data_IF_018785578718
#
_entry.id   IF_018785578718
#
_cell.length_a   1.000
_cell.length_b   1.000
_cell.length_c   1.000
_cell.angle_alpha   90.00
_cell.angle_beta   90.00
_cell.angle_gamma   90.00
#
_symmetry.space_group_name_H-M   'P 1'
#
loop_
_entity.id
_entity.type
_entity.pdbx_description
1 polymer ?
#
# COMPACT_ATOMS: atom_id res chain seq x y z
N UNK A 1 -22.30 11.26 54.98
CA UNK A 1 -22.49 11.82 53.45
C UNK A 1 -23.55 12.44 52.71
N UNK A 2 -23.66 14.06 52.72
CA UNK A 2 -24.92 14.50 52.48
C UNK A 2 -25.10 14.45 51.11
N UNK A 3 -26.89 13.63 50.92
CA UNK A 3 -26.88 13.50 49.40
C UNK A 3 -27.78 14.88 48.96
N UNK A 4 -27.49 14.98 47.49
CA UNK A 4 -27.81 16.63 46.98
C UNK A 4 -29.09 16.51 46.81
N UNK A 5 -29.69 17.61 47.26
CA UNK A 5 -31.47 17.92 47.05
C UNK A 5 -31.77 17.95 45.55
N UNK A 6 -33.01 17.03 45.18
CA UNK A 6 -33.43 17.35 43.88
C UNK A 6 -33.48 18.35 43.19
N UNK A 7 -32.83 18.81 41.89
CA UNK A 7 -32.97 19.80 41.18
C UNK A 7 -34.37 20.63 41.04
N UNK A 8 -34.25 21.64 41.42
CA UNK A 8 -35.92 22.67 41.39
C UNK A 8 -36.47 22.76 39.15
N UNK A 9 -37.63 22.15 39.10
CA UNK A 9 -37.85 21.53 37.27
C UNK A 9 -38.34 22.84 36.78
N UNK A 10 -38.46 24.04 37.54
CA UNK A 10 -38.59 25.42 36.96
C UNK A 10 -37.22 25.95 36.48
N UNK A 11 -35.98 25.97 37.44
CA UNK A 11 -34.69 25.57 36.93
C UNK A 11 -34.16 24.86 35.81
N UNK A 12 -34.90 23.72 35.66
CA UNK A 12 -34.19 22.46 34.80
C UNK A 12 -34.86 22.97 33.11
N UNK A 13 -36.29 23.69 33.10
CA UNK A 13 -36.66 24.17 32.44
C UNK A 13 -36.45 25.00 31.12
N UNK A 14 -35.77 26.13 32.37
CA UNK A 14 -35.36 27.53 31.86
C UNK A 14 -33.74 27.11 31.64
N UNK A 15 -32.93 26.32 32.34
CA UNK A 15 -31.87 25.93 31.74
C UNK A 15 -31.78 25.25 29.88
N UNK A 16 -33.09 24.28 30.02
CA UNK A 16 -33.05 23.69 28.86
C UNK A 16 -33.96 24.70 27.82
N UNK A 17 -34.30 25.47 27.92
CA UNK A 17 -34.73 26.62 26.83
C UNK A 17 -33.63 27.29 26.43
N UNK A 18 -33.04 28.21 27.35
CA UNK A 18 -31.52 28.75 27.17
C UNK A 18 -30.38 28.17 26.03
N UNK A 19 -30.42 26.96 26.42
CA UNK A 19 -29.33 26.11 25.71
C UNK A 19 -30.33 25.80 24.53
N UNK A 20 -31.43 25.00 24.32
CA UNK A 20 -31.74 25.60 22.70
C UNK A 20 -31.74 26.71 21.83
N UNK A 21 -31.96 28.11 22.61
CA UNK A 21 -31.56 29.27 22.06
C UNK A 21 -30.25 29.27 21.42
N UNK A 22 -29.02 29.21 22.59
CA UNK A 22 -27.80 29.01 22.11
C UNK A 22 -27.92 28.15 20.95
N UNK A 23 -28.28 26.80 21.07
CA UNK A 23 -27.86 25.88 19.53
C UNK A 23 -28.75 26.24 18.27
N UNK A 24 -29.66 27.52 18.51
CA UNK A 24 -30.56 27.81 17.45
C UNK A 24 -29.59 28.74 16.63
N UNK A 25 -29.09 29.54 17.72
CA UNK A 25 -28.28 30.72 17.07
C UNK A 25 -27.07 30.15 16.16
N UNK A 26 -26.30 29.06 17.18
CA UNK A 26 -25.02 28.45 16.82
C UNK A 26 -25.44 27.81 15.13
N UNK A 27 -26.62 27.27 15.16
CA UNK A 27 -26.76 26.67 14.04
C UNK A 27 -26.90 27.46 12.61
N UNK A 28 -27.91 29.05 12.82
CA UNK A 28 -27.82 30.08 12.45
C UNK A 28 -26.72 30.69 11.92
N UNK A 29 -25.81 30.62 12.94
CA UNK A 29 -24.60 31.52 12.22
C UNK A 29 -23.57 30.34 11.19
N UNK A 30 -24.02 28.82 11.15
CA UNK A 30 -23.54 28.52 10.97
C UNK A 30 -23.81 28.03 9.25
N UNK A 31 -25.48 27.85 9.48
CA UNK A 31 -25.88 27.69 8.10
C UNK A 31 -26.41 28.92 6.96
N UNK A 32 -26.54 30.07 7.40
CA UNK A 32 -27.72 30.91 7.26
C UNK A 32 -26.13 31.98 6.04
N UNK A 33 -24.61 31.79 6.24
CA UNK A 33 -24.56 32.27 5.43
C UNK A 33 -23.76 31.21 4.09
N UNK A 34 -24.11 30.12 4.10
CA UNK A 34 -24.39 29.09 3.05
C UNK A 34 -25.09 29.32 2.02
N UNK A 35 -26.59 29.31 2.98
CA UNK A 35 -27.80 29.51 2.20
C UNK A 35 -28.02 30.69 1.28
N UNK A 36 -27.12 32.12 1.91
CA UNK A 36 -27.07 33.47 1.28
C UNK A 36 -26.03 33.21 0.04
N UNK A 37 -24.88 32.65 0.28
CA UNK A 37 -24.15 32.85 -0.73
C UNK A 37 -24.94 31.90 -2.36
N UNK A 38 -25.62 30.43 -1.69
CA UNK A 38 -26.65 29.83 -2.92
C UNK A 38 -27.78 31.36 -3.78
N UNK A 39 -28.04 31.81 -2.94
CA UNK A 39 -29.27 32.92 -3.00
C UNK A 39 -28.39 33.85 -3.80
N UNK A 40 -27.26 34.22 -3.70
CA UNK A 40 -26.48 34.98 -4.30
C UNK A 40 -26.07 35.22 -5.39
N UNK A 41 -25.28 33.61 -5.63
CA UNK A 41 -25.40 32.81 -6.87
C UNK A 41 -26.20 32.69 -8.43
N UNK A 42 -27.04 31.96 -7.63
CA UNK A 42 -28.40 31.89 -8.10
C UNK A 42 -29.29 33.34 -9.03
N UNK A 43 -29.19 34.25 -8.04
CA UNK A 43 -29.11 35.50 -8.79
C UNK A 43 -28.25 36.54 -9.75
N UNK A 44 -27.00 35.71 -9.80
CA UNK A 44 -25.78 36.60 -10.54
C UNK A 44 -26.13 36.39 -12.07
N UNK A 45 -25.57 37.93 -12.78
CA UNK A 45 -25.51 37.56 -13.99
C UNK A 45 -24.79 36.51 -14.67
N UNK A 46 -24.13 35.99 -14.41
CA UNK A 46 -22.98 34.88 -15.10
C UNK A 46 -24.09 33.28 -14.73
N UNK A 47 -25.29 33.37 -13.78
CA UNK A 47 -26.21 32.19 -14.10
C UNK A 47 -27.03 32.78 -14.90
N UNK A 48 -27.33 34.20 -14.95
CA UNK A 48 -28.47 34.50 -15.97
C UNK A 48 -28.06 34.69 -17.40
N UNK A 49 -26.84 34.79 -17.41
CA UNK A 49 -26.20 34.33 -18.39
C UNK A 49 -25.79 32.92 -19.54
N UNK A 50 -26.14 32.35 -18.13
CA UNK A 50 -26.22 30.63 -18.89
C UNK A 50 -27.14 30.30 -20.03
N UNK A 51 -27.04 28.91 -20.40
CA UNK A 51 -27.99 28.63 -21.39
C UNK A 51 -29.39 28.17 -20.98
N UNK A 52 -30.44 28.20 -20.99
CA UNK A 52 -31.75 27.83 -20.26
C UNK A 52 -32.14 26.72 -19.69
N UNK A 53 -31.48 25.49 -20.72
CA UNK A 53 -31.26 24.38 -20.10
C UNK A 53 -30.19 23.94 -18.64
N UNK A 54 -29.12 24.41 -19.17
CA UNK A 54 -27.50 24.54 -17.77
C UNK A 54 -28.59 25.07 -16.77
N UNK A 55 -29.36 26.88 -16.82
CA UNK A 55 -29.32 27.35 -16.20
C UNK A 55 -30.61 26.56 -15.01
N UNK A 56 -31.25 25.71 -15.32
CA UNK A 56 -32.67 24.83 -14.77
C UNK A 56 -32.05 23.83 -13.83
N UNK A 57 -30.85 23.06 -14.48
CA UNK A 57 -29.98 21.84 -13.66
C UNK A 57 -29.40 22.69 -12.75
N UNK A 58 -28.39 23.55 -13.45
CA UNK A 58 -27.47 23.96 -11.70
C UNK A 58 -28.69 25.07 -10.68
N UNK A 59 -29.88 25.45 -11.02
CA UNK A 59 -31.22 25.78 -9.97
C UNK A 59 -31.86 24.59 -9.61
N UNK A 60 -31.74 23.70 -10.10
CA UNK A 60 -32.31 22.23 -9.23
C UNK A 60 -31.16 21.48 -8.56
N UNK A 61 -30.37 21.68 -8.87
CA UNK A 61 -28.99 21.46 -7.69
C UNK A 61 -28.76 22.37 -7.09
N UNK A 62 -28.73 23.79 -6.65
CA UNK A 62 -28.68 24.65 -5.93
C UNK A 62 -29.52 24.56 -4.92
N UNK A 63 -31.44 24.43 -5.14
CA UNK A 63 -32.58 23.56 -4.43
C UNK A 63 -31.97 22.50 -3.64
N UNK A 64 -31.76 21.32 -4.31
CA UNK A 64 -31.25 20.21 -3.53
C UNK A 64 -30.35 20.81 -2.11
N UNK A 65 -29.12 21.27 -2.46
CA UNK A 65 -28.51 21.68 -1.58
C UNK A 65 -28.57 22.29 -0.35
N UNK A 66 -30.29 23.50 -0.59
CA UNK A 66 -30.51 24.03 0.08
C UNK A 66 -31.89 23.54 0.99
N UNK A 67 -32.31 22.35 0.73
CA UNK A 67 -33.13 21.16 1.53
C UNK A 67 -32.30 20.27 1.99
N UNK A 68 -30.70 20.06 1.63
CA UNK A 68 -30.06 19.59 2.65
C UNK A 68 -29.47 19.98 3.60
N UNK A 69 -29.29 21.24 3.64
CA UNK A 69 -28.87 22.06 4.58
C UNK A 69 -29.98 22.24 5.49
N UNK A 70 -31.14 22.72 5.25
CA UNK A 70 -32.38 22.73 6.20
C UNK A 70 -32.28 21.37 6.79
N UNK A 71 -32.41 20.34 6.35
CA UNK A 71 -32.42 19.09 7.09
C UNK A 71 -31.02 18.97 8.05
N UNK A 72 -29.58 19.38 7.49
CA UNK A 72 -28.77 19.48 8.64
C UNK A 72 -29.67 20.45 9.49
N UNK A 73 -29.36 21.69 9.31
CA UNK A 73 -29.91 22.29 10.12
C UNK A 73 -30.77 22.27 11.82
N UNK A 74 -32.09 21.36 10.81
CA UNK A 74 -32.79 20.57 12.08
C UNK A 74 -32.40 19.68 12.45
N UNK A 75 -31.67 18.73 11.93
CA UNK A 75 -31.08 17.64 12.61
C UNK A 75 -30.26 18.09 13.80
N UNK A 76 -29.41 19.59 13.76
CA UNK A 76 -28.29 20.17 14.84
C UNK A 76 -28.87 20.89 15.99
N UNK A 77 -30.44 21.20 15.37
CA UNK A 77 -31.01 21.88 16.79
C UNK A 77 -32.03 20.75 17.07
N UNK A 78 -32.61 19.70 17.17
CA UNK A 78 -33.20 18.92 17.69
C UNK A 78 -31.91 17.66 18.07
N UNK A 79 -31.21 17.55 17.82
CA UNK A 79 -29.99 16.85 18.44
C UNK A 79 -30.03 15.25 17.76
N UNK A 80 -30.79 14.56 16.72
CA UNK A 80 -31.21 13.93 16.08
C UNK A 80 -30.19 13.69 14.44
N UNK A 81 -29.80 12.77 14.55
CA UNK A 81 -29.19 12.58 13.03
C UNK A 81 -30.28 12.36 12.03
N UNK A 82 -30.18 13.30 10.80
CA UNK A 82 -31.28 13.41 9.97
C UNK A 82 -32.03 12.05 9.40
N UNK A 83 -32.99 11.59 9.55
CA UNK A 83 -33.98 10.41 8.76
C UNK A 83 -33.28 10.55 7.23
N UNK A 84 -32.57 8.89 7.38
CA UNK A 84 -32.08 8.25 6.08
C UNK A 84 -33.04 8.20 5.28
N UNK A 85 -33.34 9.34 4.04
CA UNK A 85 -34.50 9.17 3.33
C UNK A 85 -34.06 8.31 2.14
N UNK A 86 -34.87 7.86 2.23
CA UNK A 86 -34.77 6.30 0.89
C UNK A 86 -34.62 7.15 -0.47
N UNK A 87 -34.44 7.41 -1.17
CA UNK A 87 -34.29 8.27 -2.76
C UNK A 87 -33.01 7.65 -3.17
N UNK A 88 -32.90 6.64 -3.53
CA UNK A 88 -31.72 6.48 -5.01
C UNK A 88 -32.98 5.21 -5.58
N UNK A 89 -32.94 5.17 -7.23
CA UNK A 89 -33.39 4.15 -7.48
C UNK A 89 -32.38 3.18 -7.90
N UNK A 90 -32.21 2.16 -8.25
CA UNK A 90 -31.23 1.24 -8.10
C UNK A 90 -30.96 1.50 -9.92
N UNK A 91 -29.75 1.97 -9.83
CA UNK A 91 -28.89 2.25 -11.10
C UNK A 91 -28.33 0.96 -11.18
N UNK A 92 -29.59 -0.10 -12.24
CA UNK A 92 -28.60 -1.64 -13.11
C UNK A 92 -27.16 -1.04 -13.51
N UNK A 93 -26.08 -1.77 -13.36
CA UNK A 93 -25.13 -1.95 -13.94
C UNK A 93 -25.02 -1.86 -14.72
N UNK A 94 -24.61 -1.82 -16.02
CA UNK A 94 -24.74 -2.13 -17.10
C UNK A 94 -23.34 -2.70 -17.47
N UNK A 95 -23.44 -4.12 -17.80
CA UNK A 95 -22.01 -4.93 -18.08
C UNK A 95 -21.78 -4.53 -18.82
N UNK A 96 -20.26 -3.51 -18.83
CA UNK A 96 -19.43 -3.44 -20.44
C UNK A 96 -18.94 -4.97 -20.98
N UNK A 97 -19.10 -4.34 -21.99
CA UNK A 97 -18.68 -5.44 -23.39
C UNK A 97 -17.17 -5.95 -23.21
N UNK A 98 -17.27 -7.85 -23.76
CA UNK A 98 -16.05 -8.25 -24.08
C UNK A 98 -14.97 -7.81 -24.69
N UNK A 99 -13.71 -7.52 -23.95
CA UNK A 99 -12.38 -7.20 -25.44
C UNK A 99 -12.44 -8.54 -26.36
N UNK A 100 -12.06 -7.70 -27.31
CA UNK A 100 -11.87 -9.02 -28.80
C UNK A 100 -10.58 -9.89 -28.35
N UNK A 101 -10.81 -11.19 -29.12
CA UNK A 101 -9.88 -12.42 -28.83
C UNK A 101 -8.56 -11.99 -29.92
N UNK A 102 -7.54 -11.35 -29.14
CA UNK A 102 -6.45 -12.02 -30.52
C UNK A 102 -5.32 -12.78 -30.32
N UNK A 103 -5.35 -13.30 -31.21
CA UNK A 103 -4.47 -14.67 -31.73
C UNK A 103 -3.16 -13.93 -31.85
N UNK A 104 -1.63 -14.08 -30.87
CA UNK A 104 -0.39 -14.28 -31.48
C UNK A 104 -0.11 -15.21 -31.27
N UNK A 105 0.93 -15.06 -32.87
CA UNK A 105 1.12 -15.75 -33.12
C UNK A 105 2.90 -16.14 -32.80
N UNK A 106 3.23 -16.82 -32.90
CA UNK A 106 4.60 -17.08 -32.27
C UNK A 106 5.88 -16.85 -33.00
N UNK A 107 6.57 -16.52 -32.70
CA UNK A 107 8.13 -16.04 -33.96
C UNK A 107 8.80 -15.87 -32.03
N UNK A 108 10.19 -16.99 -32.32
CA UNK A 108 11.06 -17.16 -31.43
C UNK A 108 12.05 -16.20 -31.14
N UNK A 109 12.24 -15.77 -29.88
CA UNK A 109 13.54 -14.95 -29.80
C UNK A 109 14.29 -16.16 -28.50
N UNK A 110 15.51 -16.06 -28.81
CA UNK A 110 16.61 -17.07 -27.95
C UNK A 110 16.34 -16.70 -26.57
N UNK A 111 17.38 -17.70 -25.53
CA UNK A 111 17.58 -17.58 -24.20
C UNK A 111 18.66 -16.16 -23.54
N UNK A 112 18.03 -15.26 -23.40
CA UNK A 112 18.93 -13.97 -22.47
C UNK A 112 18.88 -15.06 -20.82
N UNK A 113 19.68 -15.17 -20.06
CA UNK A 113 20.01 -15.99 -19.27
C UNK A 113 19.08 -14.72 -17.97
N UNK A 114 18.34 -15.38 -17.08
CA UNK A 114 17.74 -15.23 -16.04
C UNK A 114 18.65 -14.23 -15.50
N UNK A 115 18.50 -12.75 -15.66
CA UNK A 115 19.53 -11.80 -14.60
C UNK A 115 18.56 -11.67 -13.03
N UNK A 116 19.08 -11.69 -12.22
CA UNK A 116 18.29 -12.20 -11.00
C UNK A 116 17.58 -10.45 -10.52
N UNK A 117 16.35 -10.61 -10.40
CA UNK A 117 15.28 -9.53 -10.23
C UNK A 117 15.33 -10.41 -8.63
N UNK A 118 15.76 -9.71 -7.37
CA UNK A 118 15.04 -10.38 -6.26
C UNK A 118 15.28 -9.45 -5.26
N UNK A 119 14.23 -8.79 -4.72
CA UNK A 119 13.87 -8.53 -3.61
C UNK A 119 14.50 -10.09 -2.50
N UNK A 120 15.73 -9.77 -1.96
CA UNK A 120 15.89 -11.33 -1.63
C UNK A 120 15.54 -11.05 0.02
N UNK A 121 14.80 -12.51 0.44
CA UNK A 121 14.59 -13.12 1.91
C UNK A 121 15.09 -12.52 2.54
N UNK A 122 14.11 -12.18 3.65
CA UNK A 122 14.23 -11.72 5.14
C UNK A 122 14.13 -12.53 5.56
N UNK A 123 15.57 -13.16 6.25
CA UNK A 123 16.34 -14.01 7.12
C UNK A 123 17.60 -14.21 7.74
N UNK A 124 18.25 -13.08 7.28
CA UNK A 124 19.58 -12.52 7.61
C UNK A 124 19.46 -11.15 8.29
N UNK A 125 20.01 -10.39 9.12
CA UNK A 125 19.99 -9.37 9.23
C UNK A 125 21.24 -8.49 8.64
N UNK A 126 20.90 -7.52 7.69
CA UNK A 126 21.59 -6.81 7.00
C UNK A 126 21.83 -5.49 6.98
N UNK A 127 22.86 -5.03 6.65
CA UNK A 127 23.46 -3.47 6.84
C UNK A 127 23.28 -2.75 5.51
N UNK A 128 22.49 -1.94 5.01
CA UNK A 128 22.60 -1.65 3.71
C UNK A 128 23.30 -0.15 3.20
N UNK A 129 24.17 -0.02 2.43
CA UNK A 129 25.18 0.98 1.79
C UNK A 129 24.88 1.69 1.01
N UNK A 130 24.35 2.66 0.60
CA UNK A 130 23.31 3.37 -0.83
C UNK A 130 24.83 4.26 -0.98
N UNK A 131 25.76 3.46 -1.93
CA UNK A 131 26.61 4.50 -3.12
C UNK A 131 27.38 3.67 -3.92
N UNK A 132 27.60 3.50 -5.19
CA UNK A 132 28.14 2.50 -5.99
C UNK A 132 30.12 2.57 -5.81
N UNK A 133 30.49 3.34 -4.87
CA UNK A 133 31.77 3.65 -5.06
C UNK A 133 32.88 2.67 -4.51
N UNK A 134 32.60 1.85 -3.72
CA UNK A 134 33.48 0.57 -2.81
C UNK A 134 33.47 -0.62 -3.88
N UNK A 135 34.67 -0.92 -4.49
CA UNK A 135 35.15 -2.09 -4.75
C UNK A 135 35.04 -3.19 -3.55
N UNK A 136 34.73 -4.06 -3.36
CA UNK A 136 34.65 -5.24 -2.20
C UNK A 136 35.55 -5.04 -1.51
N UNK A 137 37.39 -5.15 -2.29
CA UNK A 137 38.43 -4.94 -1.66
C UNK A 137 38.60 -4.27 -0.47
N UNK A 138 38.11 -2.86 -0.89
CA UNK A 138 38.21 -1.91 0.22
C UNK A 138 37.16 -1.56 1.21
N UNK A 139 35.97 -2.15 1.30
CA UNK A 139 34.79 -2.87 2.13
C UNK A 139 35.67 -3.45 3.31
N UNK A 140 36.16 -4.74 2.99
CA UNK A 140 36.62 -5.60 3.77
C UNK A 140 37.98 -5.23 4.46
N UNK A 141 39.17 -4.25 4.00
CA UNK A 141 40.29 -3.53 4.39
C UNK A 141 39.76 -2.58 5.76
N UNK A 142 38.57 -1.69 5.42
CA UNK A 142 38.57 -0.57 6.41
C UNK A 142 37.02 -1.45 7.46
N UNK A 143 36.81 -2.11 7.38
CA UNK A 143 36.49 -3.44 8.77
C UNK A 143 37.21 -4.04 9.44
N UNK A 144 38.37 -4.20 8.79
CA UNK A 144 39.75 -5.05 9.26
C UNK A 144 39.26 -6.02 10.25
N UNK A 145 39.91 -6.73 11.72
CA UNK A 145 38.98 -7.96 12.07
C UNK A 145 37.45 -8.04 11.93
N UNK A 146 36.55 -6.82 12.03
CA UNK A 146 35.17 -6.74 11.86
C UNK A 146 34.65 -7.65 10.87
N UNK A 147 35.62 -7.62 9.33
CA UNK A 147 35.18 -8.22 8.11
C UNK A 147 34.65 -9.76 8.85
N UNK A 148 34.88 -10.67 9.69
CA UNK A 148 34.47 -11.52 10.65
C UNK A 148 33.48 -11.77 10.93
N UNK A 149 32.88 -10.79 11.43
CA UNK A 149 31.02 -10.35 11.79
C UNK A 149 30.39 -10.26 10.34
N UNK A 150 30.81 -10.26 9.14
CA UNK A 150 29.77 -10.34 7.95
C UNK A 150 29.60 -11.85 7.41
N UNK A 151 29.01 -12.78 7.05
CA UNK A 151 28.66 -13.62 5.98
C UNK A 151 28.88 -13.57 4.61
N UNK A 152 28.31 -12.26 3.74
CA UNK A 152 28.36 -11.65 2.79
C UNK A 152 27.98 -10.19 2.58
N UNK A 153 28.79 -10.22 0.84
CA UNK A 153 28.43 -8.48 0.95
C UNK A 153 27.88 -8.99 -0.78
N UNK A 154 26.89 -8.46 -0.38
CA UNK A 154 26.12 -8.37 -1.86
C UNK A 154 26.07 -6.69 -2.65
N UNK A 155 25.81 -6.86 -4.18
CA UNK A 155 25.63 -5.54 -4.74
C UNK A 155 24.21 -6.00 -4.96
N UNK A 156 23.72 -4.54 -4.91
CA UNK A 156 22.12 -4.08 -4.75
C UNK A 156 22.41 -2.96 -5.51
N UNK A 157 20.89 -2.35 -6.04
CA UNK A 157 20.78 -1.30 -7.00
C UNK A 157 21.56 -0.38 -6.61
N UNK A 158 21.28 -0.10 -5.22
CA UNK A 158 21.54 1.26 -4.23
C UNK A 158 22.94 1.09 -3.76
N UNK A 159 23.70 0.26 -4.22
CA UNK A 159 25.05 -0.23 -3.42
C UNK A 159 24.96 -1.04 -3.19
N UNK A 160 25.60 -1.30 -1.72
CA UNK A 160 26.02 -2.89 -0.75
C UNK A 160 24.85 -3.08 -0.31
N UNK A 161 24.95 -4.79 0.22
CA UNK A 161 24.02 -4.80 1.24
C UNK A 161 25.23 -6.26 2.02
N UNK A 162 25.55 -5.74 3.57
CA UNK A 162 25.91 -6.23 4.29
C UNK A 162 25.17 -7.35 5.29
N UNK A 163 25.39 -8.41 4.97
CA UNK A 163 24.58 -9.81 5.68
C UNK A 163 25.61 -10.27 6.52
N UNK A 164 24.84 -10.59 7.64
CA UNK A 164 25.34 -11.06 8.75
C UNK A 164 25.15 -12.11 9.45
N UNK A 165 25.69 -13.39 9.89
CA UNK A 165 25.02 -14.08 10.22
C UNK A 165 24.11 -14.68 11.63
N UNK A 166 24.14 -13.38 12.37
CA UNK A 166 23.91 -13.27 13.53
C UNK A 166 23.20 -11.97 14.08
N UNK A 167 21.50 -11.20 14.62
CA UNK A 167 21.70 -9.83 15.30
C UNK A 167 22.67 -9.52 15.97
N UNK A 168 23.37 -9.90 16.67
CA UNK A 168 24.54 -9.98 17.63
C UNK A 168 25.74 -9.25 16.82
N UNK A 169 26.11 -10.26 15.86
CA UNK A 169 26.86 -9.50 14.59
C UNK A 169 26.43 -7.83 14.16
N UNK A 170 24.83 -7.64 13.60
CA UNK A 170 24.60 -6.65 13.23
C UNK A 170 24.42 -5.43 14.09
N UNK A 171 24.51 -5.55 15.35
CA UNK A 171 24.76 -4.62 16.58
C UNK A 171 25.72 -4.07 16.91
N UNK A 172 26.94 -5.13 16.32
CA UNK A 172 28.28 -5.14 16.51
C UNK A 172 28.68 -4.19 15.45
N UNK A 173 28.19 -4.34 13.77
CA UNK A 173 28.18 -3.73 13.07
C UNK A 173 27.64 -2.19 12.67
N UNK A 174 26.65 -2.25 13.66
CA UNK A 174 25.83 -0.47 13.58
C UNK A 174 26.68 0.11 14.57
N UNK A 175 27.39 -0.25 15.74
CA UNK A 175 28.28 0.38 16.50
C UNK A 175 29.66 0.79 14.91
N UNK A 176 29.52 0.34 14.25
CA UNK A 176 31.31 0.42 13.66
C UNK A 176 30.33 1.91 12.31
N UNK A 177 29.06 2.02 12.27
CA UNK A 177 28.44 3.10 11.47
C UNK A 177 29.19 4.13 10.77
N UNK A 178 29.76 4.88 12.30
CA UNK A 178 30.42 6.01 11.51
C UNK A 178 31.96 6.10 10.80
N UNK A 179 32.34 4.70 11.43
CA UNK A 179 33.69 4.16 10.80
C UNK A 179 33.55 3.81 9.23
N UNK A 180 32.72 3.04 8.70
CA UNK A 180 31.74 2.47 7.72
C UNK A 180 31.52 3.82 6.51
N UNK A 181 30.64 4.66 7.52
CA UNK A 181 30.58 6.09 7.18
C UNK A 181 31.87 6.89 6.35
N UNK A 182 32.31 7.37 7.27
CA UNK A 182 33.88 7.78 6.77
C UNK A 182 34.59 7.28 5.80
N UNK A 183 34.81 5.48 5.79
CA UNK A 183 35.77 5.16 4.84
C UNK A 183 35.41 4.91 3.58
N UNK A 184 33.81 5.07 3.25
CA UNK A 184 33.05 5.03 1.84
C UNK A 184 32.82 6.58 1.30
N UNK A 185 32.81 7.44 1.86
CA UNK A 185 32.60 8.43 1.65
C UNK A 185 30.79 8.72 1.08
N UNK A 186 30.15 9.74 2.27
CA UNK A 186 28.76 10.26 2.56
C UNK A 186 27.63 8.76 1.90
N UNK A 187 27.68 7.89 2.60
CA UNK A 187 27.20 6.98 2.69
C UNK A 187 26.20 6.88 3.58
N UNK A 188 24.59 6.43 3.38
CA UNK A 188 23.72 6.57 4.43
C UNK A 188 23.49 4.89 4.51
N UNK A 189 24.23 4.75 5.37
CA UNK A 189 23.77 3.49 5.96
C UNK A 189 22.64 2.86 6.83
N UNK A 190 22.22 2.36 6.38
CA UNK A 190 20.50 1.73 7.33
C UNK A 190 20.53 0.00 7.80
N UNK A 191 20.14 0.35 8.56
CA UNK A 191 20.14 -1.10 9.02
C UNK A 191 18.49 -1.78 8.58
N UNK A 192 18.64 -3.10 7.93
CA UNK A 192 17.75 -3.57 6.99
C UNK A 192 16.03 -3.81 8.48
N UNK A 193 15.27 -2.76 8.27
CA UNK A 193 14.40 -2.56 8.77
C UNK A 193 12.55 -3.86 8.40
N UNK A 194 12.26 -4.45 8.73
CA UNK A 194 11.55 -5.26 8.32
C UNK A 194 9.74 -4.19 8.44
N UNK A 195 9.57 -4.09 7.14
CA UNK A 195 8.14 -3.01 7.00
C UNK A 195 7.25 -4.03 6.50
N UNK A 196 5.95 -3.44 7.03
CA UNK A 196 4.51 -3.64 6.52
C UNK A 196 4.16 -2.91 5.63
N UNK A 197 3.87 -3.52 4.36
CA UNK A 197 3.83 -2.75 2.78
C UNK A 197 2.29 -2.83 2.51
N UNK A 198 1.53 -1.62 2.10
CA UNK A 198 0.32 -1.17 1.85
C UNK A 198 0.43 -0.72 0.32
N UNK A 199 -0.64 -1.69 -0.68
CA UNK A 199 -1.05 -0.48 -1.86
C UNK A 199 -2.07 0.43 -1.32
N UNK A 200 -2.01 1.75 -1.59
CA UNK A 200 -2.89 2.56 -2.25
C UNK A 200 -3.45 2.45 -3.16
N UNK A 201 -4.64 1.92 -3.94
CA UNK A 201 -5.41 2.46 -5.23
C UNK A 201 -6.34 3.35 -4.70
N UNK A 202 -6.71 4.65 -5.91
CA UNK A 202 -7.43 5.35 -6.45
C UNK A 202 -6.98 6.58 -5.49
N UNK A 203 -5.91 6.95 -5.56
CA UNK A 203 -5.30 8.53 -4.85
C UNK A 203 -5.26 9.16 -5.80
N UNK A 204 -6.32 10.48 -6.16
CA UNK A 204 -6.30 11.54 -6.58
C UNK A 204 -4.59 11.81 -7.33
N UNK A 205 -4.51 12.40 -8.22
CA UNK A 205 -3.18 12.91 -8.56
C UNK A 205 -3.19 14.34 -8.21
N UNK A 206 -3.93 15.35 -8.25
CA UNK A 206 -4.66 16.44 -8.12
C UNK A 206 -5.55 16.43 -6.59
N UNK A 207 -5.52 17.30 -5.52
CA UNK A 207 -6.43 17.58 -4.91
C UNK A 207 -6.85 18.85 -4.98
N UNK A 208 -8.20 18.95 -4.67
CA UNK A 208 -8.32 20.68 -4.32
C UNK A 208 -8.32 20.95 -3.18
N UNK A 209 -7.68 22.28 -3.00
CA UNK A 209 -7.37 23.04 -1.86
C UNK A 209 -7.89 24.54 -1.50
N UNK A 210 -8.52 24.51 -0.73
CA UNK A 210 -8.58 26.25 -0.63
C UNK A 210 -7.38 26.86 0.42
N UNK A 211 -6.89 27.85 -0.28
CA UNK A 211 -5.48 28.37 -0.05
C UNK A 211 -5.81 29.58 0.84
N UNK A 212 -4.76 29.97 1.57
CA UNK A 212 -4.64 31.65 2.47
C UNK A 212 -5.13 32.93 1.91
N UNK A 213 -5.51 32.92 0.50
CA UNK A 213 -6.11 33.61 -0.60
C UNK A 213 -7.47 33.71 -0.86
N UNK A 214 -8.57 32.83 0.25
CA UNK A 214 -9.51 32.15 0.18
C UNK A 214 -9.52 31.35 -1.69
N UNK A 215 -8.97 31.57 -2.79
CA UNK A 215 -9.14 30.74 -3.53
C UNK A 215 -9.26 29.57 -3.95
N UNK A 216 -9.54 28.74 -4.75
CA UNK A 216 -9.88 27.05 -4.97
C UNK A 216 -8.51 26.93 -6.01
N UNK A 217 -7.55 26.68 -5.20
CA UNK A 217 -6.33 25.76 -6.11
C UNK A 217 -6.61 24.26 -6.18
N UNK A 218 -5.68 23.80 -7.05
CA UNK A 218 -5.41 22.70 -7.27
C UNK A 218 -3.89 22.28 -7.44
N UNK A 219 -3.43 21.57 -6.12
CA UNK A 219 -1.92 20.97 -5.96
C UNK A 219 -1.49 19.61 -6.81
N UNK A 220 -0.65 19.50 -6.84
CA UNK A 220 -0.21 17.60 -7.08
C UNK A 220 -0.29 17.45 -6.04
N UNK A 221 -0.70 16.10 -5.55
CA UNK A 221 -0.54 14.72 -4.54
C UNK A 221 0.88 14.32 -4.77
N UNK A 222 1.63 14.96 -3.84
CA UNK A 222 3.04 13.97 -3.79
C UNK A 222 3.35 13.32 -2.82
N UNK A 223 4.55 12.76 -2.45
CA UNK A 223 4.88 12.29 -1.50
C UNK A 223 4.61 12.47 0.26
N UNK A 224 4.35 13.72 0.09
CA UNK A 224 4.56 14.36 1.96
C UNK A 224 3.09 14.70 1.89
N UNK A 225 2.64 15.03 0.70
CA UNK A 225 0.80 15.32 1.24
C UNK A 225 0.13 13.82 1.46
N UNK A 226 0.72 12.64 0.91
CA UNK A 226 0.44 10.87 1.44
C UNK A 226 0.54 11.15 2.97
N UNK A 227 1.87 11.51 3.12
CA UNK A 227 2.29 10.89 4.30
C UNK A 227 1.61 12.22 5.52
N UNK A 228 1.51 12.99 5.08
CA UNK A 228 0.74 13.80 6.00
C UNK A 228 -1.00 13.64 6.54
N UNK A 229 -1.72 13.07 5.37
CA UNK A 229 -3.09 12.54 5.18
C UNK A 229 -3.23 11.15 6.03
N UNK A 230 -1.99 10.07 5.85
CA UNK A 230 -2.23 9.05 6.37
C UNK A 230 -1.66 9.46 8.06
N UNK A 231 -0.87 10.47 8.52
CA UNK A 231 -0.58 10.63 9.61
C UNK A 231 -1.44 11.37 10.39
N UNK A 232 -2.46 11.92 9.54
CA UNK A 232 -3.80 12.54 10.13
C UNK A 232 -4.72 11.47 10.51
N UNK A 233 -4.76 10.67 9.41
CA UNK A 233 -5.88 9.63 9.63
C UNK A 233 -5.73 8.53 10.35
N UNK A 234 -4.71 8.11 10.53
CA UNK A 234 -4.10 7.16 11.26
C UNK A 234 -2.81 7.38 12.92
N UNK A 235 -2.26 8.40 12.66
CA UNK A 235 -2.05 9.10 13.63
C UNK A 235 -0.45 8.20 13.81
N UNK A 236 -0.16 7.86 12.28
CA UNK A 236 1.44 6.53 12.21
C UNK A 236 1.87 7.23 11.26
N UNK A 237 3.35 7.41 11.40
CA UNK A 237 4.06 7.85 10.45
C UNK A 237 5.11 7.26 9.33
N UNK A 238 4.62 7.40 8.23
CA UNK A 238 5.28 6.53 7.15
C UNK A 238 6.53 6.33 7.09
N UNK A 239 7.17 5.48 6.92
CA UNK A 239 8.53 5.39 6.78
C UNK A 239 8.74 5.45 5.31
N UNK A 240 7.89 5.17 4.42
CA UNK A 240 8.47 5.16 2.92
C UNK A 240 7.14 5.25 1.73
N UNK A 241 7.40 6.14 0.84
CA UNK A 241 6.28 5.99 0.03
C UNK A 241 6.68 6.59 -1.30
N UNK A 242 6.10 5.64 -2.32
CA UNK A 242 6.78 5.65 -3.68
C UNK A 242 5.26 5.72 -4.35
N UNK A 243 5.04 6.75 -5.48
CA UNK A 243 3.87 6.65 -6.68
C UNK A 243 4.19 4.97 -7.66
N UNK A 244 3.64 4.27 -7.78
CA UNK A 244 3.92 3.37 -8.84
C UNK A 244 3.67 3.71 -10.27
N UNK A 245 5.03 3.60 -10.78
CA UNK A 245 5.48 4.31 -12.43
C UNK A 245 4.53 2.94 -13.11
N UNK A 246 3.70 2.01 -12.76
CA UNK A 246 2.89 1.33 -13.94
C UNK A 246 2.31 2.21 -15.36
N UNK A 247 2.81 2.83 -16.11
CA UNK A 247 2.33 3.51 -17.58
C UNK A 247 0.95 4.16 -16.80
N UNK A 248 1.40 5.30 -16.15
CA UNK A 248 -0.55 6.25 -15.75
C UNK A 248 -0.57 6.24 -17.19
N UNK A 249 -1.75 6.40 -17.82
CA UNK A 249 -2.10 7.12 -19.18
C UNK A 249 -2.28 8.55 -18.94
N UNK A 250 -1.91 8.80 -19.41
CA UNK A 250 -2.05 10.75 -19.09
C UNK A 250 -3.54 11.33 -18.77
N UNK A 251 -4.37 10.53 -19.04
CA UNK A 251 -5.56 10.55 -18.54
C UNK A 251 -6.54 10.38 -17.56
N UNK A 252 -5.37 9.89 -16.66
CA UNK A 252 -6.19 8.79 -15.39
C UNK A 252 -5.93 9.78 -14.35
N UNK A 253 -6.93 10.25 -13.67
CA UNK A 253 -7.30 11.17 -12.38
C UNK A 253 -6.67 10.61 -11.19
N UNK A 254 -6.41 9.12 -10.92
CA UNK A 254 -5.89 8.50 -10.07
C UNK A 254 -4.41 7.99 -10.29
N UNK A 255 -3.98 7.78 -9.20
CA UNK A 255 -2.35 6.95 -9.27
C UNK A 255 -2.60 5.84 -8.03
N UNK A 256 -1.15 5.13 -8.30
CA UNK A 256 -1.02 4.03 -7.13
C UNK A 256 -0.14 4.47 -6.33
N UNK A 257 -0.38 3.93 -5.17
CA UNK A 257 1.03 4.29 -4.31
C UNK A 257 1.54 3.02 -3.59
N UNK A 258 2.74 2.69 -3.19
CA UNK A 258 3.46 2.01 -2.43
C UNK A 258 3.95 2.42 -1.01
N UNK A 259 3.38 2.55 0.08
CA UNK A 259 3.40 2.87 0.99
C UNK A 259 3.55 2.04 2.07
N UNK A 260 5.24 2.45 3.28
CA UNK A 260 5.60 1.19 4.07
C UNK A 260 5.72 1.78 5.35
N UNK A 261 5.02 0.83 6.23
CA UNK A 261 5.16 1.26 7.90
C UNK A 261 6.36 0.85 8.90
N UNK A 262 6.82 0.76 9.77
CA UNK A 262 7.19 0.01 10.62
C UNK A 262 6.88 -1.33 10.89
N UNK A 263 7.54 -2.47 11.16
CA UNK A 263 6.69 -4.27 11.88
C UNK A 263 6.22 -3.25 13.52
N UNK A 264 4.94 -3.47 13.66
CA UNK A 264 3.97 -3.46 14.83
C UNK A 264 3.41 -2.29 14.49
N UNK A 265 3.38 -1.49 13.49
CA UNK A 265 2.30 -0.46 13.11
C UNK A 265 0.66 -1.23 13.20
N UNK A 266 0.04 -0.34 13.51
CA UNK A 266 -1.21 -0.92 13.54
C UNK A 266 -1.91 -0.79 12.30
N UNK A 267 -2.79 -2.15 11.70
CA UNK A 267 -2.83 -2.40 10.34
C UNK A 267 -4.51 -1.18 9.66
N UNK A 268 -3.98 -0.83 8.73
CA UNK A 268 -4.75 0.41 7.55
C UNK A 268 -5.86 -0.53 7.42
N UNK A 269 -7.00 0.32 7.45
CA UNK A 269 -8.04 -0.30 7.28
C UNK A 269 -8.39 -0.16 5.87
N UNK A 270 -9.00 -1.53 5.03
CA UNK A 270 -9.46 -1.60 3.90
C UNK A 270 -9.78 -0.51 3.20
N UNK A 271 -10.48 0.64 3.40
CA UNK A 271 -11.16 1.65 3.05
C UNK A 271 -10.28 3.08 3.64
N UNK A 272 -9.62 4.23 3.13
CA UNK A 272 -9.45 5.37 3.67
C UNK A 272 -10.34 6.27 3.14
N UNK A 273 -10.30 6.56 3.87
CA UNK A 273 -10.94 8.34 3.65
C UNK A 273 -10.04 9.39 3.85
N UNK A 274 -9.13 9.68 2.68
CA UNK A 274 -8.11 11.11 2.99
C UNK A 274 -8.48 11.41 1.48
N UNK A 275 -7.54 13.04 1.25
CA UNK A 275 -7.61 13.52 0.57
C UNK A 275 -8.77 14.16 -0.48
N UNK A 276 -10.31 13.62 0.18
CA UNK A 276 -11.63 13.80 -0.55
C UNK A 276 -11.91 12.69 -1.08
N UNK A 277 -11.24 11.41 -1.07
CA UNK A 277 -11.44 10.51 -2.16
C UNK A 277 -11.38 9.07 -0.92
N UNK A 278 -12.05 8.50 -1.96
CA UNK A 278 -12.12 6.94 -0.87
C UNK A 278 -11.24 6.23 -1.40
N UNK A 279 -10.07 5.74 -0.65
CA UNK A 279 -8.75 5.39 -1.08
C UNK A 279 -8.92 3.73 -0.67
N UNK A 280 -8.71 2.68 -1.85
CA UNK A 280 -8.87 1.38 -1.11
C UNK A 280 -7.21 1.24 -1.21
N UNK A 281 -7.19 0.29 0.21
CA UNK A 281 -6.44 -0.27 0.83
C UNK A 281 -5.51 -1.79 0.02
N UNK A 282 -4.51 -2.32 0.00
CA UNK A 282 -4.30 -3.82 -0.21
C UNK A 282 -2.27 -3.86 0.42
N UNK A 283 -3.00 -4.94 1.80
CA UNK A 283 -1.75 -5.02 2.62
C UNK A 283 -1.08 -6.28 1.04
N UNK A 284 0.23 -6.00 1.14
CA UNK A 284 1.06 -6.20 0.07
C UNK A 284 1.70 -7.76 1.03
N UNK A 285 1.33 -8.63 1.03
CA UNK A 285 1.89 -9.79 1.33
C UNK A 285 2.85 -10.16 0.37
N UNK A 286 4.14 -10.50 0.73
CA UNK A 286 5.12 -11.16 -0.17
C UNK A 286 4.53 -12.52 -0.14
N UNK A 287 3.86 -13.42 -1.49
CA UNK A 287 3.58 -14.86 -1.71
C UNK A 287 4.69 -15.57 -1.31
N UNK A 288 5.16 -16.55 -0.40
CA UNK A 288 6.33 -17.22 -0.49
C UNK A 288 6.36 -18.34 -2.19
N UNK A 289 7.82 -18.10 -2.09
CA UNK A 289 8.14 -18.64 -3.53
C UNK A 289 8.03 -19.85 -3.77
N UNK A 290 7.51 -20.39 -4.72
CA UNK A 290 6.92 -21.55 -5.79
C UNK A 290 8.31 -22.30 -4.81
N UNK A 291 8.22 -23.07 -3.94
CA UNK A 291 9.70 -23.69 -3.99
C UNK A 291 9.50 -25.21 -4.37
N UNK A 292 10.18 -25.89 -5.30
CA UNK A 292 10.71 -27.09 -5.56
C UNK A 292 9.69 -28.34 -4.85
N UNK A 293 8.84 -29.03 -5.28
CA UNK A 293 8.05 -29.94 -4.43
C UNK A 293 9.29 -31.11 -3.95
N UNK A 294 9.01 -31.80 -2.99
CA UNK A 294 10.02 -33.22 -2.71
C UNK A 294 9.14 -34.35 -3.09
N UNK A 295 8.23 -33.87 -3.51
CA UNK A 295 8.21 -35.53 -4.17
C UNK A 295 8.12 -35.55 -5.72
N UNK A 296 7.63 -34.71 -6.57
CA UNK A 296 7.82 -34.73 -8.13
C UNK A 296 8.99 -33.69 -8.40
N UNK A 297 9.77 -32.81 -7.47
CA UNK A 297 10.47 -31.95 -7.99
C UNK A 297 9.99 -31.11 -8.88
N UNK A 298 9.15 -30.92 -9.44
CA UNK A 298 8.45 -29.46 -9.75
C UNK A 298 8.28 -28.11 -8.98
N UNK A 299 8.01 -27.36 -9.62
CA UNK A 299 7.47 -26.18 -8.85
C UNK A 299 6.04 -26.05 -8.41
N UNK A 300 5.73 -26.86 -7.71
CA UNK A 300 3.78 -25.96 -6.62
C UNK A 300 4.49 -26.59 -5.50
N UNK A 301 3.21 -25.82 -4.62
CA UNK A 301 2.90 -26.26 -3.70
C UNK A 301 3.20 -27.96 -2.87
N UNK A 302 4.09 -28.19 -2.00
CA UNK A 302 4.28 -30.00 -1.82
C UNK A 302 2.98 -30.01 -1.32
N UNK A 303 2.32 -29.65 -0.65
CA UNK A 303 0.62 -30.04 0.07
C UNK A 303 0.17 -30.19 -0.69
N UNK A 304 -0.04 -29.91 -1.93
CA UNK A 304 -1.14 -30.08 -2.43
C UNK A 304 -0.75 -30.75 -4.33
N UNK A 305 0.51 -31.49 -3.71
CA UNK A 305 0.75 -32.14 -4.86
C UNK A 305 -0.12 -34.24 -5.40
N UNK A 306 -0.47 -34.35 -5.73
CA UNK A 306 -1.04 -35.05 -6.20
C UNK A 306 0.30 -36.30 -6.89
N UNK A 307 1.06 -36.10 -7.30
CA UNK A 307 2.17 -36.78 -7.89
C UNK A 307 2.61 -38.05 -6.79
N UNK A 308 3.32 -38.96 -7.18
CA UNK A 308 3.96 -39.92 -6.23
C UNK A 308 5.18 -39.35 -6.38
N UNK A 309 5.59 -39.95 -5.28
CA UNK A 309 7.07 -39.74 -5.03
C UNK A 309 8.16 -40.30 -6.14
N UNK A 310 8.78 -39.67 -7.22
CA UNK A 310 10.42 -40.04 -7.51
C UNK A 310 11.64 -39.96 -6.78
N UNK A 311 12.10 -40.82 -7.07
CA UNK A 311 13.75 -40.84 -7.23
C UNK A 311 14.53 -39.51 -7.57
N UNK A 312 14.98 -39.05 -6.92
CA UNK A 312 15.92 -37.64 -7.70
C UNK A 312 16.55 -37.72 -8.33
N UNK A 313 17.63 -38.89 -7.94
CA UNK A 313 18.78 -39.13 -9.05
C UNK A 313 18.38 -39.54 -10.31
N UNK A 314 17.04 -40.19 -10.57
CA UNK A 314 17.02 -41.07 -11.96
C UNK A 314 15.33 -40.59 -12.31
N UNK A 315 14.75 -40.16 -11.35
CA UNK A 315 13.15 -39.66 -11.59
C UNK A 315 12.50 -40.99 -11.72
N UNK A 316 12.40 -41.94 -11.20
CA UNK A 316 12.02 -43.27 -11.12
C UNK A 316 10.92 -43.06 -9.94
N UNK A 317 9.45 -43.40 -10.29
CA UNK A 317 8.82 -43.79 -8.71
C UNK A 317 8.61 -45.07 -7.93
N UNK A 318 9.58 -45.32 -8.22
CA UNK A 318 9.45 -46.99 -7.77
C UNK A 318 10.54 -47.15 -6.37
N UNK A 319 11.10 -46.38 -6.21
CA UNK A 319 12.37 -46.17 -5.11
C UNK A 319 12.53 -44.25 -4.91
N UNK A 320 12.97 -44.61 -3.70
CA UNK A 320 13.24 -43.14 -3.07
C UNK A 320 14.60 -43.29 -3.40
N UNK A 321 15.68 -41.93 -2.72
CA UNK A 321 16.98 -41.60 -2.99
C UNK A 321 17.78 -42.66 -2.39
N UNK A 322 17.29 -42.57 -1.25
CA UNK A 322 18.17 -43.92 -0.27
C UNK A 322 18.08 -45.07 -0.40
N UNK A 323 17.20 -45.60 -1.74
CA UNK A 323 17.53 -46.97 -2.09
C UNK A 323 17.78 -46.80 -3.89
N UNK A 324 18.35 -46.00 -4.05
CA UNK A 324 18.88 -45.69 -4.74
C UNK A 324 20.09 -46.80 -5.03
N UNK A 325 20.29 -47.51 -6.14
CA UNK A 325 21.57 -48.49 -6.40
C UNK A 325 21.45 -48.29 -7.76
N UNK A 326 22.30 -48.31 -8.77
CA UNK A 326 22.74 -48.42 -10.21
C UNK A 326 21.98 -49.70 -10.56
N UNK A 327 22.01 -50.61 -10.23
CA UNK A 327 20.16 -51.81 -10.34
C UNK A 327 19.55 -51.80 -9.30
N UNK A 328 18.50 -51.28 -9.93
CA UNK A 328 17.08 -51.12 -8.85
C UNK A 328 16.22 -52.09 -9.22
N UNK A 329 16.25 -53.30 -8.11
CA UNK A 329 15.88 -54.77 -7.75
C UNK A 329 14.53 -54.87 -8.45
N UNK A 330 13.99 -54.27 -9.53
CA UNK A 330 12.90 -54.46 -10.50
C UNK A 330 12.84 -54.23 -12.06
N UNK A 331 14.00 -54.80 -12.49
CA UNK A 331 14.30 -55.16 -13.97
C UNK A 331 14.19 -53.60 -14.95
N UNK A 332 15.18 -52.60 -14.29
CA UNK A 332 15.57 -51.22 -14.83
C UNK A 332 16.56 -50.82 -14.40
N UNK A 333 17.49 -50.83 -15.14
CA UNK A 333 18.53 -49.50 -14.82
C UNK A 333 18.07 -48.40 -14.73
N UNK A 334 18.58 -47.50 -14.11
CA UNK A 334 18.47 -46.14 -13.57
C UNK A 334 19.74 -45.44 -13.50
N UNK A 335 20.06 -44.85 -14.39
CA UNK A 335 21.46 -44.15 -14.74
C UNK A 335 20.84 -42.66 -13.73
N UNK A 336 21.72 -42.10 -13.14
CA UNK A 336 21.83 -40.83 -12.90
C UNK A 336 22.30 -39.88 -13.44
N UNK A 337 20.47 -39.20 -13.96
CA UNK A 337 20.22 -38.05 -14.47
C UNK A 337 19.85 -36.92 -14.36
N UNK A 338 19.70 -35.93 -15.39
CA UNK A 338 18.83 -34.50 -14.24
C UNK A 338 17.81 -34.42 -14.40
N UNK A 339 16.82 -34.32 -13.69
CA UNK A 339 15.30 -34.98 -13.67
C UNK A 339 14.60 -33.43 -14.38
N UNK A 340 15.50 -32.58 -15.34
CA UNK A 340 14.60 -31.52 -16.13
C UNK A 340 15.14 -31.40 -17.12
N UNK A 341 16.36 -31.65 -17.33
CA UNK A 341 16.86 -31.71 -18.94
C UNK A 341 17.39 -33.15 -19.00
N UNK A 342 17.15 -34.39 -18.60
CA UNK A 342 17.60 -35.85 -19.10
C UNK A 342 19.29 -36.14 -19.45
N UNK A 343 19.74 -34.81 -19.25
CA UNK A 343 21.49 -34.95 -19.26
C UNK A 343 21.98 -35.77 -18.17
N UNK A 344 23.39 -36.19 -18.21
CA UNK A 344 24.29 -36.51 -17.14
C UNK A 344 24.34 -35.13 -16.06
N UNK A 345 24.70 -35.96 -14.90
CA UNK A 345 24.80 -34.84 -13.39
C UNK A 345 26.21 -34.18 -14.11
N UNK A 346 26.07 -33.56 -13.08
CA UNK A 346 27.23 -32.11 -13.19
C UNK A 346 28.63 -32.97 -12.50
N UNK A 347 29.45 -33.40 -13.42
CA UNK A 347 30.61 -33.61 -13.21
C UNK A 347 30.99 -32.88 -11.50
N UNK A 348 31.03 -33.78 -9.98
CA UNK A 348 31.67 -32.88 -9.31
C UNK A 348 32.80 -32.70 -9.49
#
# INVERSE_FOLDING_TARGET
MATPSPPNLSKTLSDKASNLLNKVNDAQSIFNPVTQLLDTYLGSEEVRALPPSSRKLLTSLCLEFKATIEQHFDAFVTGHPPPRGATTPPVTPLSPPSPPTTTHTSTPTMPIGPKPSYIQKASTPIIALTNKTPSDNRLFKVLGPNASLLREVQEVKTGFALCTSSTANLLALEKQKAIISSAIGDCKIEAQEKWTIYRLNYVPKKVIIFNDQFKIDSILVTKDTISDAIKEYSSQVLTHAIQSQTNPSPNEYYSTWIVSFKTGAKPLKKNLKILGANISTSLLVQKPKITQCNRCFQWHNARTCLKSQICRLCGSGKHTESNHTTSCGTEHVCPPKCLHCNGPPPRR
#
